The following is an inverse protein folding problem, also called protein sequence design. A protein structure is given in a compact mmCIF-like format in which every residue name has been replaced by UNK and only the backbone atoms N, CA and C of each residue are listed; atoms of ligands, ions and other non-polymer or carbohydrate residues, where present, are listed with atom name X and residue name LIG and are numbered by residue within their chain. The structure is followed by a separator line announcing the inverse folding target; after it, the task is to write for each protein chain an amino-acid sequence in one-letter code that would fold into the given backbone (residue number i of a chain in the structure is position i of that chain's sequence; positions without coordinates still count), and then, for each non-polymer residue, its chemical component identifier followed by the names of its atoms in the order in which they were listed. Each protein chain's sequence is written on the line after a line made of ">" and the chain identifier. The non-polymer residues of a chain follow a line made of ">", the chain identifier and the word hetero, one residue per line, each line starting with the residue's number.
data_IF_693993690961
#
_entry.id   IF_693993690961
#
_cell.length_a   1.000
_cell.length_b   1.000
_cell.length_c   1.000
_cell.angle_alpha   90.00
_cell.angle_beta   90.00
_cell.angle_gamma   90.00
#
_symmetry.space_group_name_H-M   'P 1'
#
loop_
_entity.id
_entity.type
_entity.pdbx_description
1 polymer ?
#
# COMPACT_ATOMS: atom_id res chain seq x y z
N UNK A 1 -4.86 -17.09 53.84
CA UNK A 1 -3.47 -16.27 52.81
C UNK A 1 -3.72 -16.06 51.41
N UNK A 2 -4.71 -15.73 51.15
CA UNK A 2 -5.82 -15.87 49.44
C UNK A 2 -5.37 -14.91 48.84
N UNK A 3 -5.22 -13.31 49.32
CA UNK A 3 -4.76 -11.94 48.74
C UNK A 3 -3.78 -11.90 47.90
N UNK A 4 -2.48 -13.03 47.93
CA UNK A 4 -1.46 -12.84 46.93
C UNK A 4 -1.60 -13.27 45.67
N UNK A 5 -2.50 -14.42 45.65
CA UNK A 5 -2.66 -15.17 44.37
C UNK A 5 -3.39 -14.71 43.24
N UNK A 6 -4.18 -13.65 43.16
CA UNK A 6 -5.37 -12.77 42.95
C UNK A 6 -4.40 -11.42 42.53
N UNK A 7 -3.60 -11.15 43.16
CA UNK A 7 -2.89 -9.69 43.05
C UNK A 7 -1.79 -10.58 41.89
N UNK A 8 -1.61 -11.48 41.43
CA UNK A 8 -0.39 -11.87 40.49
C UNK A 8 -0.87 -12.40 39.36
N UNK A 9 -2.56 -12.76 39.53
CA UNK A 9 -3.15 -13.47 38.49
C UNK A 9 -3.66 -11.78 37.54
N UNK A 10 -4.15 -10.51 38.22
CA UNK A 10 -4.35 -9.44 37.60
C UNK A 10 -2.89 -8.74 36.76
N UNK A 11 -1.69 -8.72 37.40
CA UNK A 11 -0.84 -7.88 36.91
C UNK A 11 -0.54 -9.02 35.43
N UNK A 12 -0.21 -10.11 34.75
CA UNK A 12 -0.08 -10.90 33.90
C UNK A 12 -0.82 -10.20 33.14
N UNK A 13 -2.42 -10.40 33.40
CA UNK A 13 -3.53 -9.59 32.10
C UNK A 13 -3.34 -8.28 31.72
N UNK A 14 -2.93 -7.35 32.63
CA UNK A 14 -2.51 -6.18 32.29
C UNK A 14 -1.34 -6.13 31.53
N UNK A 15 -0.39 -6.73 31.65
CA UNK A 15 1.27 -6.71 30.71
C UNK A 15 0.26 -7.74 29.31
N UNK A 16 -0.58 -8.77 29.24
CA UNK A 16 -0.82 -9.14 27.74
C UNK A 16 -1.68 -8.06 27.05
N UNK A 17 -2.16 -7.51 27.45
CA UNK A 17 -3.01 -6.23 27.12
C UNK A 17 -2.23 -5.13 26.68
N UNK A 18 -1.24 -4.81 27.24
CA UNK A 18 -0.61 -3.56 26.47
C UNK A 18 0.59 -4.38 25.68
N UNK A 19 0.99 -5.82 25.57
CA UNK A 19 1.43 -6.33 24.46
C UNK A 19 0.82 -6.68 23.12
N UNK A 20 -1.25 -6.65 23.43
CA UNK A 20 -1.50 -6.88 22.22
C UNK A 20 -2.24 -5.17 21.88
N UNK A 21 -2.21 -4.60 22.39
CA UNK A 21 -2.60 -3.27 22.31
C UNK A 21 -2.06 -1.93 21.57
N UNK A 22 -0.47 -2.58 21.22
CA UNK A 22 0.35 -2.03 20.26
C UNK A 22 0.34 -1.90 18.57
N UNK A 23 -0.81 -3.27 18.71
CA UNK A 23 -0.85 -3.58 16.89
C UNK A 23 -2.38 -3.09 16.74
N UNK A 24 -2.55 -2.60 17.39
CA UNK A 24 -4.59 -2.02 16.43
C UNK A 24 -4.36 -0.88 15.57
N UNK A 25 -3.32 0.26 15.57
CA UNK A 25 -3.35 1.24 15.09
C UNK A 25 -2.83 1.70 13.85
N UNK A 26 -2.55 0.22 13.15
CA UNK A 26 -2.25 0.31 12.02
C UNK A 26 -3.86 0.48 11.10
N UNK A 27 -4.16 1.33 10.97
CA UNK A 27 -5.34 1.64 9.92
C UNK A 27 -4.44 1.79 8.62
N UNK A 28 -4.54 0.90 8.17
CA UNK A 28 -4.55 0.55 6.45
C UNK A 28 -5.22 1.82 5.86
N UNK A 29 -4.61 3.28 5.67
CA UNK A 29 -5.52 4.23 5.37
C UNK A 29 -5.10 3.71 3.71
N UNK A 30 -6.64 3.62 2.87
CA UNK A 30 -6.71 3.24 1.83
C UNK A 30 -5.92 4.08 0.74
N UNK A 31 -4.33 3.50 0.89
CA UNK A 31 -3.47 4.92 -0.12
C UNK A 31 -4.15 4.73 -1.40
N UNK A 32 -4.76 6.21 -1.78
CA UNK A 32 -5.26 6.41 -2.77
C UNK A 32 -4.31 6.70 -4.23
N UNK A 33 -4.49 5.79 -4.84
CA UNK A 33 -3.45 5.49 -6.02
C UNK A 33 -3.75 6.54 -7.19
N UNK A 34 -3.02 7.38 -7.85
CA UNK A 34 -3.87 8.06 -9.43
C UNK A 34 -4.64 6.89 -9.88
N UNK A 35 -5.61 7.21 -10.11
CA UNK A 35 -6.66 6.84 -11.20
C UNK A 35 -5.74 6.46 -12.51
N UNK A 36 -5.24 7.58 -12.78
CA UNK A 36 -4.34 8.04 -14.07
C UNK A 36 -3.01 8.32 -14.16
N UNK A 37 -2.46 7.56 -15.12
CA UNK A 37 -0.82 7.35 -14.98
C UNK A 37 -0.53 7.27 -16.68
N UNK A 38 0.68 8.74 -16.81
CA UNK A 38 0.95 7.72 -18.50
C UNK A 38 2.62 8.10 -17.92
N UNK A 39 3.39 6.74 -19.26
CA UNK A 39 4.91 7.58 -18.77
C UNK A 39 5.50 7.99 -20.15
N UNK A 40 6.32 9.16 -20.07
CA UNK A 40 7.27 9.93 -20.88
C UNK A 40 6.48 10.60 -22.27
N UNK A 41 5.55 10.93 -21.55
CA UNK A 41 4.49 10.89 -22.85
C UNK A 41 4.25 10.18 -24.13
N UNK A 42 4.38 8.39 -24.02
CA UNK A 42 4.65 7.69 -24.67
C UNK A 42 3.81 6.77 -24.69
N UNK A 43 2.10 7.00 -24.97
CA UNK A 43 1.08 6.28 -24.95
C UNK A 43 1.58 4.13 -25.23
N UNK A 44 2.19 4.30 -26.37
CA UNK A 44 2.73 2.79 -26.82
C UNK A 44 3.76 2.15 -25.41
N UNK A 45 4.87 2.81 -24.77
CA UNK A 45 5.51 2.44 -24.08
C UNK A 45 4.69 2.31 -22.52
N UNK A 46 3.48 3.11 -22.48
CA UNK A 46 3.18 3.17 -21.64
C UNK A 46 2.15 1.77 -21.31
N UNK A 47 1.51 1.14 -22.39
CA UNK A 47 0.59 0.55 -22.42
C UNK A 47 1.56 -0.99 -21.96
N UNK A 48 2.56 -1.03 -22.83
CA UNK A 48 3.51 -2.58 -22.07
C UNK A 48 4.14 -2.23 -20.71
N UNK A 49 4.49 -0.83 -20.20
CA UNK A 49 4.23 -0.83 -18.67
C UNK A 49 3.19 -1.25 -17.93
N UNK A 50 2.07 -0.43 -18.28
CA UNK A 50 0.88 -1.20 -17.60
C UNK A 50 0.45 -2.50 -17.30
N UNK A 51 0.69 -3.56 -18.50
CA UNK A 51 0.64 -4.90 -19.09
C UNK A 51 1.67 -5.61 -17.45
N UNK A 52 2.62 -4.64 -17.78
CA UNK A 52 3.63 -5.25 -17.18
C UNK A 52 3.72 -5.48 -15.40
N UNK A 53 3.36 -3.90 -14.79
CA UNK A 53 2.68 -3.92 -13.87
C UNK A 53 1.30 -4.70 -13.27
N UNK A 54 1.15 -5.39 -14.31
CA UNK A 54 -0.48 -6.22 -14.24
C UNK A 54 -1.51 -5.49 -13.83
N UNK A 55 -1.72 -3.88 -14.68
CA UNK A 55 -2.58 -2.83 -14.54
C UNK A 55 -3.56 -2.69 -15.99
N UNK A 56 -4.65 -2.28 -15.67
CA UNK A 56 -5.55 -2.28 -16.76
C UNK A 56 -5.36 -1.22 -17.90
N UNK A 57 -5.05 -1.42 -19.21
CA UNK A 57 -4.70 -0.17 -19.91
C UNK A 57 -6.22 0.41 -20.86
N UNK A 58 -6.68 1.80 -20.57
CA UNK A 58 -7.71 2.07 -20.81
C UNK A 58 -7.67 2.92 -22.47
N UNK A 59 -6.90 3.06 -22.75
CA UNK A 59 -6.24 3.76 -23.85
C UNK A 59 -5.67 5.35 -23.91
N UNK A 60 -5.72 5.20 -22.39
CA UNK A 60 -4.87 6.55 -22.37
C UNK A 60 -4.22 6.54 -21.30
N UNK A 61 -4.61 5.72 -20.24
CA UNK A 61 -3.75 5.41 -18.94
C UNK A 61 -3.61 3.83 -18.14
N UNK A 62 -2.91 3.80 -16.83
CA UNK A 62 -2.25 2.33 -16.61
C UNK A 62 -3.66 2.15 -15.72
N UNK A 63 -4.49 2.72 -15.27
CA UNK A 63 -5.37 2.37 -14.84
C UNK A 63 -5.06 2.03 -13.19
N UNK A 64 -4.57 2.66 -12.69
CA UNK A 64 -3.37 1.46 -11.30
C UNK A 64 -4.09 1.58 -9.93
N UNK A 65 -4.97 0.48 -9.40
CA UNK A 65 -5.86 0.39 -8.58
C UNK A 65 -5.38 -0.26 -7.03
N UNK A 66 -3.75 -0.69 -7.36
CA UNK A 66 -3.28 -0.50 -5.98
C UNK A 66 -2.13 -0.59 -6.22
N UNK A 67 -0.76 -0.73 -4.90
CA UNK A 67 0.04 -0.15 -4.48
C UNK A 67 1.58 -0.97 -5.14
N UNK A 68 1.03 -2.16 -5.18
CA UNK A 68 2.53 -2.73 -6.22
C UNK A 68 2.34 -2.21 -7.71
N UNK A 69 1.14 -3.01 -8.35
CA UNK A 69 0.71 -2.18 -9.76
C UNK A 69 1.45 -0.81 -9.74
N UNK A 70 1.17 0.42 -8.54
CA UNK A 70 1.65 1.59 -9.31
C UNK A 70 2.79 1.85 -9.09
N UNK A 71 3.87 0.78 -7.92
CA UNK A 71 5.25 0.87 -7.81
C UNK A 71 5.82 0.33 -8.40
N UNK A 72 5.64 -0.67 -9.30
CA UNK A 72 5.82 -1.09 -10.33
C UNK A 72 5.98 -0.62 -11.66
N UNK A 73 4.61 0.42 -12.10
CA UNK A 73 4.92 1.51 -13.37
C UNK A 73 5.74 2.34 -12.78
N UNK A 74 5.62 2.66 -11.88
CA UNK A 74 6.37 4.05 -11.59
C UNK A 74 8.05 3.91 -11.54
N UNK A 75 8.66 2.80 -10.94
CA UNK A 75 9.73 2.49 -11.21
C UNK A 75 10.31 2.29 -12.77
N UNK A 76 9.38 1.35 -13.33
CA UNK A 76 10.02 1.08 -14.89
C UNK A 76 9.63 2.49 -15.20
N UNK A 77 8.74 3.53 -15.18
CA UNK A 77 8.48 4.41 -15.83
C UNK A 77 9.86 5.52 -15.40
N UNK A 78 10.13 5.80 -14.43
CA UNK A 78 11.32 7.02 -14.25
C UNK A 78 13.03 6.31 -14.99
N UNK A 79 12.88 4.98 -15.78
CA UNK A 79 13.61 4.82 -16.24
C UNK A 79 13.62 5.20 -18.10
N UNK A 80 12.64 5.43 -17.80
CA UNK A 80 11.59 5.69 -19.36
C UNK A 80 11.38 7.16 -19.92
N UNK A 81 11.51 8.31 -18.94
CA UNK A 81 11.18 9.80 -18.51
C UNK A 81 10.57 10.11 -18.00
N UNK A 82 10.04 9.22 -16.77
CA UNK A 82 9.32 9.90 -15.78
C UNK A 82 8.33 9.35 -16.13
N UNK A 83 6.51 9.51 -14.72
CA UNK A 83 5.26 9.11 -14.82
C UNK A 83 5.01 10.07 -14.58
N UNK A 84 3.88 10.40 -15.65
CA UNK A 84 3.06 12.01 -15.29
C UNK A 84 1.20 11.36 -14.66
N UNK A 85 1.15 11.48 -13.58
CA UNK A 85 -0.29 11.04 -12.60
C UNK A 85 -1.13 12.17 -12.67
N UNK A 86 -2.47 11.77 -12.68
CA UNK A 86 -3.51 12.44 -11.98
C UNK A 86 -4.39 11.62 -11.65
N UNK A 87 -5.36 12.23 -10.98
CA UNK A 87 -6.43 11.74 -9.99
C UNK A 87 -7.50 12.05 -10.69
#
# INVERSE_FOLDING_TARGET
>A
MSFKLASLLLMTLVVLQIFMGSNINAQAEAVKFPTWCICGNDKTKTEILCKFAAANWDGGSCGLDNQRAYNSFVTACKQNGGEQCWN
#
